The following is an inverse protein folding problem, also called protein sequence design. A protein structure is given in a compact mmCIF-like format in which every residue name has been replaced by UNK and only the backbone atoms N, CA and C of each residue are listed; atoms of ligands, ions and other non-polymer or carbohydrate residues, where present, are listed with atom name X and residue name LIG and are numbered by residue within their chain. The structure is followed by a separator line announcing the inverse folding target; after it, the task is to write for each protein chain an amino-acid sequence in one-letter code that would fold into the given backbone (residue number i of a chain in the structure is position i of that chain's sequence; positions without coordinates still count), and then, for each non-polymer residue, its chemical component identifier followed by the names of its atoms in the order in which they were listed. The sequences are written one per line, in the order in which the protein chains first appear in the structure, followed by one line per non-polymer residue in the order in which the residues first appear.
data_IF_667131268711
#
_entry.id   IF_667131268711
#
_cell.length_a   1.000
_cell.length_b   1.000
_cell.length_c   1.000
_cell.angle_alpha   90.00
_cell.angle_beta   90.00
_cell.angle_gamma   90.00
#
_symmetry.space_group_name_H-M   'P 1'
#
loop_
_entity.id
_entity.type
_entity.pdbx_description
1 polymer ?
#
# COMPACT_ATOMS: atom_id res chain seq x y z
N UNK A 1 -32.77 5.35 52.42
CA UNK A 1 -31.59 5.78 51.39
C UNK A 1 -32.22 6.21 49.71
N UNK A 2 -32.26 7.97 50.14
CA UNK A 2 -32.52 8.35 48.92
C UNK A 2 -31.27 9.87 49.32
N UNK A 3 -30.47 9.66 47.90
CA UNK A 3 -29.54 10.62 47.83
C UNK A 3 -30.20 12.36 47.83
N UNK A 4 -29.27 12.98 48.05
CA UNK A 4 -29.24 14.31 48.40
C UNK A 4 -28.90 15.03 46.87
N UNK A 5 -29.16 16.43 47.25
CA UNK A 5 -28.08 17.73 46.26
C UNK A 5 -28.08 17.82 44.86
N UNK A 6 -28.81 19.24 44.66
CA UNK A 6 -28.19 20.35 43.72
C UNK A 6 -27.05 19.66 42.83
N UNK A 7 -27.86 20.62 41.71
CA UNK A 7 -26.89 21.85 40.57
C UNK A 7 -27.25 22.79 39.64
N UNK A 8 -27.21 23.85 39.89
CA UNK A 8 -27.27 25.12 39.30
C UNK A 8 -28.07 25.52 37.66
N UNK A 9 -28.65 26.67 37.86
CA UNK A 9 -28.98 27.71 36.83
C UNK A 9 -28.10 27.99 36.03
N UNK A 10 -28.83 28.38 34.69
CA UNK A 10 -28.31 29.09 33.51
C UNK A 10 -27.43 29.76 32.73
N UNK A 11 -27.76 30.47 32.26
CA UNK A 11 -27.90 29.97 30.28
C UNK A 11 -27.25 31.07 29.63
N UNK A 12 -27.54 30.78 28.27
CA UNK A 12 -26.85 31.52 27.08
C UNK A 12 -25.85 31.48 26.49
N UNK A 13 -25.71 31.55 25.17
CA UNK A 13 -25.91 32.81 23.69
C UNK A 13 -25.56 32.35 22.53
N UNK A 14 -26.41 32.13 21.81
CA UNK A 14 -26.57 32.78 20.05
C UNK A 14 -25.68 32.52 19.53
N UNK A 15 -26.37 32.24 18.19
CA UNK A 15 -25.78 32.40 16.49
C UNK A 15 -25.46 31.45 16.09
N UNK A 16 -25.39 30.26 14.96
CA UNK A 16 -24.37 30.04 14.21
C UNK A 16 -25.58 30.52 13.02
N UNK A 17 -25.29 31.60 12.40
CA UNK A 17 -25.98 32.06 10.75
C UNK A 17 -25.33 31.13 9.96
N UNK A 18 -26.52 30.38 8.82
CA UNK A 18 -26.47 30.31 7.65
C UNK A 18 -25.90 31.43 6.40
N UNK A 19 -25.37 30.82 5.78
CA UNK A 19 -24.80 31.51 4.25
C UNK A 19 -24.42 30.94 3.84
N UNK A 20 -24.50 30.21 2.92
CA UNK A 20 -24.48 29.77 0.76
C UNK A 20 -22.37 30.47 0.93
N UNK A 21 -22.25 29.35 0.42
CA UNK A 21 -21.13 29.41 -0.63
C UNK A 21 -21.98 28.19 -1.99
N UNK A 22 -22.03 28.96 -3.17
CA UNK A 22 -22.74 28.54 -4.58
C UNK A 22 -21.38 27.24 -4.74
N UNK A 23 -22.49 26.33 -5.47
CA UNK A 23 -21.70 25.56 -6.44
C UNK A 23 -21.30 25.82 -7.78
N UNK A 24 -20.57 26.03 -8.24
CA UNK A 24 -19.73 25.66 -9.76
C UNK A 24 -19.09 24.96 -9.88
N UNK A 25 -19.43 23.96 -10.70
CA UNK A 25 -18.59 22.79 -11.03
C UNK A 25 -17.80 23.08 -12.44
N UNK A 26 -16.00 23.47 -12.46
CA UNK A 26 -16.00 23.47 -13.14
C UNK A 26 -14.51 22.17 -13.46
N UNK A 27 -14.55 20.97 -13.95
CA UNK A 27 -13.87 19.86 -14.37
C UNK A 27 -12.59 20.75 -15.46
N UNK A 28 -11.06 20.11 -14.75
CA UNK A 28 -10.08 20.10 -15.32
C UNK A 28 -9.34 18.92 -14.73
N UNK A 29 -9.46 17.79 -14.86
CA UNK A 29 -9.11 16.45 -14.55
C UNK A 29 -7.38 16.51 -14.26
N UNK A 30 -6.54 16.85 -13.65
CA UNK A 30 -5.18 17.11 -14.07
C UNK A 30 -4.55 15.65 -12.99
N UNK A 31 -4.30 15.07 -14.08
CA UNK A 31 -3.96 13.65 -13.92
C UNK A 31 -2.68 13.77 -13.25
N UNK A 32 -2.41 14.21 -11.62
CA UNK A 32 -1.46 13.88 -10.93
C UNK A 32 -1.13 12.49 -10.96
N UNK A 33 -0.31 11.82 -11.79
CA UNK A 33 0.54 10.75 -11.26
C UNK A 33 1.54 11.02 -10.13
N UNK A 34 1.03 11.23 -9.36
CA UNK A 34 1.87 10.84 -7.59
C UNK A 34 2.67 9.38 -7.86
N UNK A 35 3.55 9.69 -8.51
CA UNK A 35 4.85 8.52 -8.18
C UNK A 35 5.59 8.86 -7.18
N UNK A 36 4.77 8.41 -6.30
CA UNK A 36 5.14 8.48 -5.03
C UNK A 36 6.07 7.72 -4.77
N UNK A 37 7.42 8.61 -4.57
CA UNK A 37 9.16 8.47 -4.86
C UNK A 37 8.85 8.00 -3.21
N UNK A 38 9.27 6.54 -3.45
CA UNK A 38 9.44 6.13 -1.16
C UNK A 38 10.22 6.79 -0.53
N UNK A 39 9.82 7.21 0.25
CA UNK A 39 10.60 8.38 1.37
C UNK A 39 9.52 7.79 2.82
N UNK A 40 10.14 7.26 3.38
CA UNK A 40 9.93 6.14 4.86
C UNK A 40 8.92 5.27 4.88
N UNK A 41 9.38 4.08 5.09
CA UNK A 41 8.58 3.33 4.89
C UNK A 41 8.55 3.08 6.81
N UNK A 42 7.93 3.89 7.42
CA UNK A 42 7.69 3.72 9.12
C UNK A 42 7.06 2.60 9.68
N UNK A 43 6.26 2.18 8.59
CA UNK A 43 5.90 0.13 9.01
C UNK A 43 6.57 -0.69 9.15
N UNK A 44 6.44 -1.88 10.05
CA UNK A 44 7.35 -3.11 10.30
C UNK A 44 6.31 -3.85 8.42
N UNK A 45 7.74 -4.32 7.93
CA UNK A 45 7.78 -4.68 6.23
C UNK A 45 7.11 -6.24 6.55
N UNK A 46 7.55 -6.67 7.86
CA UNK A 46 7.28 -8.17 8.18
C UNK A 46 5.85 -8.43 7.48
N UNK A 47 5.70 -9.73 7.03
CA UNK A 47 4.71 -10.00 6.02
C UNK A 47 3.62 -8.69 5.46
N UNK A 48 4.31 -8.12 4.64
CA UNK A 48 4.36 -7.00 3.29
C UNK A 48 4.77 -7.63 2.35
N UNK A 49 3.37 -6.85 1.64
CA UNK A 49 3.76 -7.39 -0.38
C UNK A 49 4.83 -6.32 -0.50
N UNK A 50 6.28 -6.41 -1.49
CA UNK A 50 7.08 -5.50 -1.46
C UNK A 50 7.10 -5.75 -3.48
N UNK A 51 7.34 -4.35 -3.79
CA UNK A 51 8.19 -4.42 -5.30
C UNK A 51 9.29 -4.22 -4.93
N UNK A 52 10.05 -5.39 -5.35
CA UNK A 52 11.77 -5.22 -5.34
C UNK A 52 12.40 -5.19 -6.96
N UNK A 53 13.06 -4.27 -7.05
CA UNK A 53 13.96 -4.28 -8.29
C UNK A 53 15.53 -4.94 -8.31
N UNK A 54 15.84 -5.39 -9.17
CA UNK A 54 17.45 -5.65 -9.13
C UNK A 54 17.73 -5.74 -10.55
N UNK A 55 18.95 -4.97 -10.82
CA UNK A 55 19.89 -5.02 -11.97
C UNK A 55 20.38 -6.24 -12.24
N UNK A 56 20.22 -6.26 -13.59
CA UNK A 56 20.52 -7.64 -14.68
C UNK A 56 21.26 -7.36 -15.24
N UNK A 57 22.70 -7.05 -15.50
CA UNK A 57 23.40 -6.41 -16.34
C UNK A 57 23.29 -5.27 -17.14
N UNK A 58 22.40 -4.94 -17.68
CA UNK A 58 22.03 -3.26 -18.41
C UNK A 58 20.82 -3.54 -17.74
N UNK A 59 19.96 -4.15 -17.83
CA UNK A 59 18.39 -4.16 -17.67
C UNK A 59 18.50 -3.96 -15.68
N UNK A 60 17.30 -3.22 -15.62
CA UNK A 60 16.57 -3.22 -14.51
C UNK A 60 15.16 -4.28 -14.65
N UNK A 61 15.38 -4.93 -13.54
CA UNK A 61 14.23 -6.33 -13.63
C UNK A 61 13.19 -6.20 -12.36
N UNK A 62 11.68 -6.13 -12.44
CA UNK A 62 10.75 -5.91 -11.21
C UNK A 62 10.46 -7.10 -11.09
N UNK A 63 10.42 -7.63 -9.44
CA UNK A 63 9.39 -8.90 -9.14
C UNK A 63 9.03 -8.24 -7.74
N UNK A 64 7.75 -9.18 -7.63
CA UNK A 64 6.71 -8.96 -6.70
C UNK A 64 7.37 -10.17 -5.34
N UNK A 65 7.35 -9.98 -4.06
CA UNK A 65 7.22 -11.23 -3.06
C UNK A 65 6.59 -10.55 -1.68
N UNK A 66 6.85 -11.32 -1.02
CA UNK A 66 6.17 -11.40 0.61
C UNK A 66 7.50 -11.40 1.79
N UNK A 67 7.34 -10.58 2.35
CA UNK A 67 8.58 -10.52 3.01
C UNK A 67 8.33 -11.33 4.73
N UNK A 68 9.15 -12.43 4.37
CA UNK A 68 9.01 -13.41 5.67
C UNK A 68 9.91 -13.00 6.56
N UNK A 69 10.90 -12.15 6.93
CA UNK A 69 11.87 -12.47 7.49
C UNK A 69 12.13 -10.73 7.82
N UNK A 70 12.74 -9.45 8.83
CA UNK A 70 13.63 -8.81 8.50
C UNK A 70 14.53 -8.43 9.59
N UNK A 71 15.78 -8.00 9.30
CA UNK A 71 16.81 -7.65 10.07
C UNK A 71 16.80 -6.23 9.58
N UNK A 72 16.57 -5.62 10.78
CA UNK A 72 16.19 -4.18 10.59
C UNK A 72 17.68 -3.61 11.01
N UNK A 73 18.53 -4.27 11.43
CA UNK A 73 20.25 -3.48 11.94
C UNK A 73 21.14 -3.46 10.66
N UNK A 74 20.44 -4.36 9.96
CA UNK A 74 21.52 -4.70 8.88
C UNK A 74 20.66 -3.82 6.91
N UNK A 75 19.21 -3.37 7.53
CA UNK A 75 18.32 -3.17 6.54
C UNK A 75 18.20 -4.12 5.76
N UNK A 76 18.26 -5.49 5.80
CA UNK A 76 18.34 -6.46 4.71
C UNK A 76 17.04 -7.27 5.46
N UNK A 77 16.12 -8.16 3.89
CA UNK A 77 14.86 -8.60 4.21
C UNK A 77 14.91 -9.85 3.43
N UNK A 78 13.96 -11.12 4.23
CA UNK A 78 14.28 -12.57 3.09
C UNK A 78 12.80 -12.22 2.57
N UNK A 79 12.72 -12.00 1.27
CA UNK A 79 11.73 -12.12 0.41
C UNK A 79 11.31 -13.63 -0.18
N UNK A 80 10.43 -13.55 -0.08
CA UNK A 80 9.37 -15.02 -0.54
C UNK A 80 8.83 -14.60 -2.11
N UNK A 81 9.47 -14.81 -3.05
CA UNK A 81 8.72 -14.19 -4.86
C UNK A 81 7.95 -14.95 -4.95
N UNK A 82 6.90 -14.26 -5.56
CA UNK A 82 5.54 -14.43 -6.77
C UNK A 82 6.03 -14.81 -8.02
N UNK A 83 5.15 -16.04 -8.77
CA UNK A 83 5.51 -16.26 -10.25
C UNK A 83 4.46 -15.13 -10.95
N UNK A 84 5.12 -14.48 -11.63
CA UNK A 84 3.88 -14.13 -12.94
C UNK A 84 2.98 -15.36 -13.63
N UNK A 85 1.89 -14.86 -13.74
CA UNK A 85 0.85 -16.38 -14.24
C UNK A 85 0.35 -15.73 -15.32
N UNK A 86 -0.02 -14.53 -15.46
CA UNK A 86 -1.00 -14.04 -16.24
C UNK A 86 -1.44 -12.59 -16.39
N UNK A 87 -1.74 -11.94 -17.31
CA UNK A 87 -2.40 -10.73 -17.27
C UNK A 87 -2.96 -10.70 -17.98
N UNK A 88 -4.69 -9.69 -17.54
CA UNK A 88 -5.51 -9.93 -17.56
C UNK A 88 -6.48 -8.22 -17.54
N UNK A 89 -6.36 -7.32 -18.74
CA UNK A 89 -6.84 -5.97 -18.72
C UNK A 89 -6.37 -5.39 -17.84
N UNK A 90 -4.79 -5.27 -17.92
CA UNK A 90 -4.13 -4.75 -17.51
C UNK A 90 -3.50 -4.95 -16.38
N UNK A 91 -4.41 -5.74 -15.18
CA UNK A 91 -3.86 -6.68 -13.83
C UNK A 91 -3.38 -7.91 -13.86
N UNK A 92 -2.45 -7.63 -13.24
CA UNK A 92 -0.99 -8.82 -13.43
C UNK A 92 -1.37 -9.70 -11.80
N UNK A 93 -1.60 -11.38 -12.53
CA UNK A 93 -1.66 -12.27 -11.79
C UNK A 93 -0.70 -12.87 -11.09
N UNK A 94 -0.24 -13.33 -9.81
CA UNK A 94 0.55 -14.01 -9.89
C UNK A 94 0.35 -15.47 -8.71
N UNK A 95 1.27 -16.01 -8.46
CA UNK A 95 1.25 -17.10 -7.60
C UNK A 95 2.56 -17.91 -7.15
N UNK A 96 2.31 -18.15 -5.61
CA UNK A 96 3.17 -18.63 -5.13
C UNK A 96 3.73 -19.89 -6.03
N UNK A 97 5.25 -19.74 -6.08
CA UNK A 97 5.55 -21.10 -7.03
C UNK A 97 5.73 -22.63 -6.12
N UNK A 98 5.95 -23.67 -6.85
CA UNK A 98 5.65 -24.37 -5.99
C UNK A 98 7.04 -25.17 -5.00
N UNK A 99 8.21 -24.16 -5.55
CA UNK A 99 9.79 -24.48 -4.63
C UNK A 99 9.74 -22.86 -3.78
N UNK A 100 9.74 -22.95 -2.97
CA UNK A 100 9.56 -21.53 -2.30
C UNK A 100 10.75 -20.29 -3.23
N UNK A 101 10.78 -19.29 -3.16
CA UNK A 101 11.85 -18.77 -4.23
C UNK A 101 12.59 -17.38 -3.11
N UNK A 102 12.94 -17.48 -2.48
CA UNK A 102 13.45 -16.74 -1.31
C UNK A 102 15.16 -15.72 -1.74
N UNK A 103 14.94 -14.74 -1.68
CA UNK A 103 16.19 -14.35 -1.30
C UNK A 103 16.19 -13.00 -0.37
N UNK A 104 17.30 -12.92 -0.07
CA UNK A 104 18.15 -11.55 0.88
C UNK A 104 17.78 -10.45 -0.36
N UNK A 105 17.62 -9.28 0.35
CA UNK A 105 16.82 -8.02 -0.26
C UNK A 105 17.11 -6.54 0.42
N UNK A 106 18.50 -5.65 -0.36
CA UNK A 106 18.56 -4.88 0.64
C UNK A 106 17.30 -3.63 0.53
N UNK A 107 16.78 -2.79 1.72
CA UNK A 107 16.37 -1.66 1.95
C UNK A 107 16.08 -0.85 0.19
N UNK A 108 17.52 -0.43 -0.10
CA UNK A 108 17.31 0.48 -1.29
C UNK A 108 16.70 -0.22 -2.64
N UNK A 109 16.41 -1.65 -2.65
CA UNK A 109 16.51 -2.75 -3.93
C UNK A 109 14.76 -2.71 -3.86
N UNK A 110 13.54 -2.30 -2.39
CA UNK A 110 12.40 -2.08 -2.47
C UNK A 110 11.99 -0.87 -2.75
N UNK A 111 11.66 -1.13 -3.97
CA UNK A 111 10.71 0.37 -4.80
C UNK A 111 9.29 0.74 -4.17
N UNK A 112 8.52 -0.58 -3.74
CA UNK A 112 7.12 -0.30 -3.50
C UNK A 112 6.77 -1.10 -2.27
N UNK A 113 5.88 -1.11 -1.83
CA UNK A 113 5.34 -1.85 -0.31
C UNK A 113 3.59 -1.83 -0.60
N UNK A 114 3.04 -2.87 -1.12
CA UNK A 114 1.84 -2.89 -1.62
C UNK A 114 0.67 -3.07 -0.28
N UNK A 115 -0.46 -2.95 -0.67
CA UNK A 115 -1.89 -2.91 0.19
C UNK A 115 -1.88 -4.86 0.49
N UNK A 116 -3.01 -4.52 0.72
CA UNK A 116 -3.56 -6.27 1.25
C UNK A 116 -3.99 -6.70 -0.30
N UNK A 117 -3.27 -7.68 -0.71
CA UNK A 117 -3.27 -8.00 -2.32
C UNK A 117 -4.75 -8.80 -2.16
N UNK A 118 -5.53 -8.92 -3.34
CA UNK A 118 -6.56 -9.65 -3.98
C UNK A 118 -6.08 -10.89 -4.02
N UNK A 119 -6.94 -12.31 -3.57
CA UNK A 119 -6.17 -13.71 -3.55
C UNK A 119 -7.59 -13.98 -3.88
N UNK A 120 -7.57 -14.62 -4.76
CA UNK A 120 -8.73 -15.58 -5.79
C UNK A 120 -8.85 -17.11 -4.56
N UNK A 121 -9.62 -17.86 -5.08
CA UNK A 121 -9.47 -18.97 -4.65
C UNK A 121 -9.22 -20.38 -5.43
N UNK A 122 -8.50 -19.80 -6.16
CA UNK A 122 -7.40 -20.56 -7.11
C UNK A 122 -6.02 -20.25 -6.84
N UNK A 123 -5.67 -19.54 -5.73
CA UNK A 123 -4.40 -18.79 -4.98
C UNK A 123 -3.71 -17.89 -6.09
N UNK A 124 -4.17 -17.23 -7.06
CA UNK A 124 -4.09 -16.11 -8.06
C UNK A 124 -4.35 -15.20 -6.99
N UNK A 125 -3.15 -14.00 -7.39
CA UNK A 125 -2.91 -12.85 -5.95
C UNK A 125 -2.63 -11.73 -7.10
N UNK A 126 -3.47 -10.62 -6.71
CA UNK A 126 -3.21 -9.20 -7.87
C UNK A 126 -3.45 -8.30 -6.54
N UNK A 127 -2.85 -7.36 -7.21
CA UNK A 127 -2.98 -5.94 -6.35
C UNK A 127 -3.23 -4.81 -7.13
N UNK A 128 -4.00 -3.82 -6.39
CA UNK A 128 -4.79 -3.04 -7.21
C UNK A 128 -4.01 -2.12 -7.84
N UNK A 129 -3.11 -1.48 -6.95
CA UNK A 129 -2.39 -0.52 -6.94
C UNK A 129 -0.95 -0.85 -7.78
N UNK A 130 -1.23 -1.87 -8.81
CA UNK A 130 -0.28 -2.60 -9.60
C UNK A 130 -0.51 -2.64 -11.05
N UNK A 131 0.13 -2.15 -11.93
CA UNK A 131 0.13 -2.06 -13.24
C UNK A 131 0.98 -2.88 -14.22
N UNK A 132 0.78 -3.71 -14.98
CA UNK A 132 1.78 -4.55 -16.20
C UNK A 132 3.30 -3.30 -16.12
N UNK A 133 2.49 -2.47 -16.46
CA UNK A 133 3.75 -1.28 -16.90
C UNK A 133 5.01 -0.94 -15.48
N UNK A 134 4.71 -1.43 -14.03
CA UNK A 134 5.45 -1.43 -13.44
C UNK A 134 6.21 -2.45 -12.97
N UNK A 135 6.42 -3.56 -14.25
CA UNK A 135 6.65 -4.84 -14.03
C UNK A 135 7.35 -5.09 -14.60
N UNK A 136 7.42 -4.60 -15.99
CA UNK A 136 8.26 -4.71 -17.69
C UNK A 136 9.56 -4.76 -17.33
#
# INVERSE_FOLDING_TARGET
MKVEHDDHTQPAEDFITTDNLEASEETEIETRRTTTTCTEFKDNLFDRYVLVQFESGKRMRHFVGKVIMVNDNERKYKVDFLRKKSVVENVVNFAKPIVPDIAEVDFDDIKRVFGTPNISRRGLICFDDLVFKDIE
#
